data_IF_104485319575
#
_entry.id   IF_104485319575
#
_cell.length_a   1.000
_cell.length_b   1.000
_cell.length_c   1.000
_cell.angle_alpha   90.00
_cell.angle_beta   90.00
_cell.angle_gamma   90.00
#
_symmetry.space_group_name_H-M   'P 1'
#
loop_
_entity.id
_entity.type
_entity.pdbx_description
1 polymer ?
#
# COMPACT_ATOMS: atom_id res chain seq x y z
N UNK A 1 16.27 -8.09 -14.06
CA UNK A 1 15.58 -8.14 -12.63
C UNK A 1 14.18 -7.22 -13.06
N UNK A 2 13.08 -8.31 -12.65
CA UNK A 2 11.70 -7.62 -12.54
C UNK A 2 11.60 -7.05 -11.46
N UNK A 3 10.42 -6.14 -11.93
CA UNK A 3 10.35 -5.14 -10.99
C UNK A 3 9.18 -5.39 -9.58
N UNK A 4 9.48 -4.76 -8.74
CA UNK A 4 8.42 -4.79 -7.89
C UNK A 4 7.64 -3.02 -7.59
N UNK A 5 6.56 -3.07 -7.77
CA UNK A 5 6.08 -2.00 -8.12
C UNK A 5 4.87 -1.36 -6.83
N UNK A 6 5.15 -0.19 -6.29
CA UNK A 6 4.30 0.52 -5.51
C UNK A 6 3.66 1.90 -6.80
N UNK A 7 2.54 1.51 -6.59
CA UNK A 7 1.80 2.34 -7.95
C UNK A 7 0.49 2.89 -6.90
N UNK A 8 0.33 4.39 -7.52
CA UNK A 8 -0.82 5.09 -6.40
C UNK A 8 0.25 6.57 -6.24
N UNK A 9 -0.94 7.27 -5.34
CA UNK A 9 -0.26 7.97 -4.41
C UNK A 9 0.99 8.50 -3.89
N UNK A 10 1.71 9.79 -4.16
CA UNK A 10 2.41 9.96 -3.66
C UNK A 10 2.36 11.39 -3.62
N UNK A 11 2.79 11.62 -2.13
CA UNK A 11 2.63 13.33 -1.19
C UNK A 11 2.77 13.37 -0.33
N UNK A 12 2.94 14.65 0.26
CA UNK A 12 3.57 15.35 1.33
C UNK A 12 2.09 15.45 2.65
N UNK A 13 2.67 14.73 3.76
CA UNK A 13 2.25 14.72 5.14
C UNK A 13 2.45 16.25 5.59
N UNK A 14 1.55 17.16 6.06
CA UNK A 14 2.04 18.93 6.43
C UNK A 14 1.33 18.22 7.74
N UNK A 15 2.57 18.54 8.67
CA UNK A 15 2.28 18.27 10.03
C UNK A 15 2.90 19.64 10.46
N UNK A 16 2.24 19.74 11.68
CA UNK A 16 3.10 21.62 12.06
C UNK A 16 4.78 21.00 11.95
N UNK A 17 5.17 20.21 12.24
CA UNK A 17 6.73 20.34 12.89
C UNK A 17 7.37 20.22 11.18
N UNK A 18 6.88 20.37 9.99
CA UNK A 18 7.56 20.50 8.79
C UNK A 18 6.67 19.16 7.74
N UNK A 19 7.12 19.16 7.12
CA UNK A 19 6.59 18.39 6.10
C UNK A 19 6.99 16.56 5.82
N UNK A 20 6.62 15.57 5.77
CA UNK A 20 7.23 14.14 5.35
C UNK A 20 6.42 13.73 4.17
N UNK A 21 8.04 13.15 3.44
CA UNK A 21 7.22 11.95 2.62
C UNK A 21 6.18 10.95 2.62
N UNK A 22 4.93 11.00 2.01
CA UNK A 22 4.01 9.97 2.38
C UNK A 22 3.56 9.29 1.03
N UNK A 23 2.56 8.81 1.25
CA UNK A 23 2.26 7.69 -0.02
C UNK A 23 2.19 6.07 0.30
N UNK A 24 1.18 5.05 0.54
CA UNK A 24 1.43 3.84 0.96
C UNK A 24 1.97 3.00 -0.28
N UNK A 25 1.80 3.22 -1.24
CA UNK A 25 3.14 2.76 -2.36
C UNK A 25 4.38 2.82 -2.44
N UNK A 26 4.20 4.45 -2.09
CA UNK A 26 5.91 4.52 -1.74
C UNK A 26 6.82 4.01 -0.81
N UNK A 27 6.06 4.06 -0.01
CA UNK A 27 6.33 3.38 1.53
C UNK A 27 6.55 1.80 1.23
N UNK A 28 5.79 1.05 0.43
CA UNK A 28 5.70 -0.49 0.42
C UNK A 28 6.90 -0.56 -0.87
N UNK A 29 7.30 0.28 -1.55
CA UNK A 29 7.99 0.32 -3.07
C UNK A 29 9.82 0.26 -2.40
N UNK A 30 9.83 1.48 -1.05
CA UNK A 30 11.10 1.67 -0.34
C UNK A 30 11.48 0.69 0.89
N UNK A 31 10.67 -0.01 1.04
CA UNK A 31 10.64 -1.52 2.40
C UNK A 31 11.13 -2.46 1.09
N UNK A 32 10.30 -2.48 -0.01
CA UNK A 32 10.83 -3.89 -0.82
C UNK A 32 12.23 -3.61 -1.28
N UNK A 33 12.82 -2.30 -1.65
CA UNK A 33 13.87 -1.99 -2.04
C UNK A 33 14.94 -2.31 -0.77
N UNK A 34 14.69 -1.85 0.13
CA UNK A 34 15.58 -2.14 1.38
C UNK A 34 15.95 -4.04 2.11
N UNK A 35 14.60 -4.31 1.13
CA UNK A 35 14.64 -5.76 1.25
C UNK A 35 15.66 -6.52 0.13
N UNK A 36 16.20 -5.54 -1.04
CA UNK A 36 17.15 -6.16 -2.16
C UNK A 36 16.24 -6.50 -2.83
N UNK A 37 14.95 -5.91 -3.35
CA UNK A 37 14.33 -6.45 -4.54
C UNK A 37 14.22 -5.02 -5.44
N UNK A 38 14.16 -5.35 -7.32
CA UNK A 38 14.42 -4.09 -7.65
C UNK A 38 12.81 -3.61 -7.82
N UNK A 39 12.72 -2.62 -7.07
CA UNK A 39 11.34 -1.61 -6.79
C UNK A 39 11.00 0.09 -7.58
N UNK A 40 10.18 -0.13 -7.48
CA UNK A 40 10.30 0.81 -7.96
C UNK A 40 8.83 1.52 -8.10
N UNK A 41 8.55 3.20 -7.49
CA UNK A 41 7.62 4.04 -7.35
C UNK A 41 6.76 4.43 -8.61
N UNK A 42 5.29 4.25 -8.96
CA UNK A 42 4.57 4.84 -10.23
C UNK A 42 3.78 5.66 -9.19
N UNK A 43 3.87 7.11 -9.72
CA UNK A 43 2.64 7.93 -9.48
C UNK A 43 2.86 9.00 -10.61
N UNK A 44 2.63 10.23 -10.27
CA UNK A 44 3.00 11.69 -10.60
C UNK A 44 2.43 12.83 -9.90
N UNK A 45 2.94 14.02 -10.10
CA UNK A 45 3.47 15.23 -9.59
C UNK A 45 3.28 16.34 -10.05
N UNK A 46 3.22 17.39 -9.57
CA UNK A 46 2.79 18.84 -9.99
C UNK A 46 3.89 19.16 -10.44
N UNK A 47 4.16 20.37 -11.74
CA UNK A 47 5.20 20.91 -11.87
C UNK A 47 5.17 22.07 -11.21
N UNK A 48 5.70 22.05 -9.91
CA UNK A 48 5.66 22.77 -8.50
C UNK A 48 6.64 22.48 -7.85
N UNK A 49 7.22 22.97 -6.81
CA UNK A 49 8.59 23.32 -5.83
C UNK A 49 8.11 22.02 -5.07
N UNK A 50 7.17 21.19 -4.70
CA UNK A 50 6.65 20.07 -4.06
C UNK A 50 6.93 18.73 -4.73
N UNK A 51 6.87 18.83 -5.92
CA UNK A 51 6.77 17.74 -7.25
C UNK A 51 8.72 17.52 -7.09
N UNK A 52 9.55 18.81 -7.15
CA UNK A 52 10.85 18.22 -7.32
C UNK A 52 11.33 18.00 -6.41
N UNK A 53 10.83 18.22 -4.91
CA UNK A 53 11.35 18.30 -3.73
C UNK A 53 10.89 15.90 -3.30
N UNK A 54 9.54 15.87 -4.20
CA UNK A 54 9.36 14.48 -4.12
C UNK A 54 10.44 13.76 -4.60
N UNK A 55 10.86 14.00 -5.98
CA UNK A 55 11.77 13.43 -6.37
C UNK A 55 13.34 13.78 -5.83
N UNK A 56 13.74 14.87 -5.22
CA UNK A 56 14.79 14.66 -4.57
C UNK A 56 15.12 14.01 -3.26
N UNK A 57 13.89 13.57 -2.48
CA UNK A 57 13.81 13.05 -1.80
C UNK A 57 13.71 11.28 -2.03
N UNK A 58 13.29 10.73 -2.83
CA UNK A 58 13.22 9.47 -3.61
C UNK A 58 14.66 8.74 -4.19
N UNK A 59 15.08 10.09 -5.09
CA UNK A 59 16.96 10.19 -5.54
C UNK A 59 18.22 9.90 -3.85
N UNK A 60 17.64 10.97 -2.81
CA UNK A 60 18.24 10.64 -1.46
C UNK A 60 18.53 9.10 -0.84
N UNK A 61 17.30 8.80 -1.30
CA UNK A 61 16.90 7.40 -0.39
C UNK A 61 17.04 6.05 -1.31
N UNK A 62 17.87 6.52 -2.66
CA UNK A 62 18.55 6.07 -3.87
C UNK A 62 16.73 4.61 -4.08
N UNK A 63 15.55 5.36 -4.54
CA UNK A 63 14.80 4.39 -4.42
C UNK A 63 14.06 4.91 -6.05
N UNK A 64 14.37 3.48 -7.02
CA UNK A 64 13.75 4.34 -8.20
C UNK A 64 12.02 5.01 -8.66
N UNK A 65 12.21 5.10 -9.39
CA UNK A 65 10.67 5.94 -9.72
C UNK A 65 10.16 6.16 -11.12
N UNK A 66 9.03 6.29 -11.31
CA UNK A 66 8.59 6.75 -12.84
C UNK A 66 7.46 7.80 -12.40
N UNK A 67 7.52 8.97 -11.86
CA UNK A 67 6.76 10.01 -11.71
C UNK A 67 6.55 10.43 -13.43
N UNK A 68 5.42 10.94 -13.27
CA UNK A 68 4.77 11.93 -14.49
C UNK A 68 4.63 12.95 -13.81
N UNK A 69 4.92 13.86 -14.78
CA UNK A 69 4.72 15.41 -14.23
C UNK A 69 3.68 15.96 -15.07
N UNK A 70 2.37 15.93 -14.34
CA UNK A 70 0.93 16.37 -15.06
C UNK A 70 0.95 17.71 -14.29
N UNK A 71 -0.33 18.35 -15.28
CA UNK A 71 -0.71 19.91 -14.99
C UNK A 71 -2.03 20.16 -14.15
N UNK A 72 -1.66 19.20 -12.79
CA UNK A 72 -1.84 19.50 -11.65
C UNK A 72 -1.08 19.65 -10.35
N UNK A 73 -1.50 19.79 -9.27
CA UNK A 73 -1.15 20.38 -7.65
C UNK A 73 -0.05 19.09 -7.45
N UNK A 74 0.58 19.20 -6.92
CA UNK A 74 1.42 17.88 -6.24
C UNK A 74 0.38 17.49 -5.24
N UNK A 75 0.26 16.10 -4.48
CA UNK A 75 -0.34 15.79 -4.01
C UNK A 75 -0.31 16.33 -2.31
N UNK A 76 -1.65 16.64 -1.69
CA UNK A 76 -0.73 17.19 0.23
C UNK A 76 -2.23 16.43 1.01
N UNK A 77 -1.27 16.18 2.53
CA UNK A 77 -2.47 15.54 3.16
C UNK A 77 -2.38 17.14 4.13
N UNK A 78 -3.06 17.88 5.03
CA UNK A 78 -2.81 19.01 5.97
C UNK A 78 -3.29 18.11 6.83
N UNK A 79 -2.74 18.61 8.31
CA UNK A 79 -3.24 18.33 9.41
C UNK A 79 -3.98 19.14 10.40
N UNK A 80 -5.17 19.58 10.22
CA UNK A 80 -5.55 20.82 10.88
C UNK A 80 -6.05 19.81 12.51
N UNK A 81 -5.63 21.04 13.75
CA UNK A 81 -6.27 20.34 14.84
C UNK A 81 -7.29 20.61 14.79
N UNK A 82 -8.28 19.86 15.32
CA UNK A 82 -10.05 19.69 15.65
C UNK A 82 -10.43 20.75 16.63
N UNK A 83 -11.49 20.55 17.22
CA UNK A 83 -11.88 20.53 17.93
C UNK A 83 -11.60 19.34 19.43
N UNK A 84 -10.78 20.02 20.85
CA UNK A 84 -10.34 19.23 21.54
C UNK A 84 -9.42 18.42 21.23
N UNK A 85 -8.40 19.15 19.76
CA UNK A 85 -7.11 18.52 19.75
C UNK A 85 -6.74 17.32 18.84
N UNK A 86 -8.07 17.06 18.57
CA UNK A 86 -8.00 16.04 18.06
C UNK A 86 -7.90 15.99 16.35
N UNK A 87 -6.26 15.17 15.69
CA UNK A 87 -6.12 15.36 14.18
C UNK A 87 -7.20 15.12 13.82
N UNK A 88 -7.27 16.59 12.03
CA UNK A 88 -8.22 16.31 11.48
C UNK A 88 -7.46 16.37 9.85
N UNK A 89 -7.24 15.52 9.60
CA UNK A 89 -6.37 14.84 7.83
C UNK A 89 -7.72 15.36 6.86
N UNK A 90 -7.03 16.64 6.18
CA UNK A 90 -7.84 17.08 4.68
C UNK A 90 -6.47 16.22 3.59
N UNK A 91 -6.90 15.25 2.76
CA UNK A 91 -6.18 14.52 1.82
C UNK A 91 -6.91 16.15 0.55
N UNK A 92 -6.12 16.53 0.04
CA UNK A 92 -6.64 17.52 -1.21
C UNK A 92 -7.25 16.70 -2.35
N UNK A 93 -8.32 17.29 -3.26
CA UNK A 93 -8.54 16.53 -4.48
C UNK A 93 -8.13 17.10 -5.26
N UNK A 94 -8.35 16.63 -6.91
CA UNK A 94 -7.93 17.16 -7.65
C UNK A 94 -6.30 17.37 -7.84
N UNK A 95 -5.52 16.79 -7.26
CA UNK A 95 -4.22 16.85 -7.08
C UNK A 95 -3.25 15.55 -8.42
N UNK A 96 -2.08 15.73 -8.53
CA UNK A 96 -1.29 14.60 -9.63
C UNK A 96 -1.39 13.52 -9.67
N UNK A 97 -1.22 12.82 -8.64
CA UNK A 97 -1.92 11.28 -7.73
C UNK A 97 -3.12 10.86 -8.49
N UNK A 98 -4.29 11.91 -8.80
CA UNK A 98 -5.56 11.90 -8.96
C UNK A 98 -5.55 10.99 -10.86
N UNK A 99 -4.37 11.93 -11.36
CA UNK A 99 -4.12 11.74 -12.88
C UNK A 99 -2.88 11.37 -12.98
N UNK A 100 -2.59 9.82 -12.80
CA UNK A 100 -1.00 9.01 -13.56
C UNK A 100 -1.64 8.93 -14.57
N UNK A 101 -1.03 8.77 -15.69
CA UNK A 101 -1.45 8.97 -16.80
C UNK A 101 -0.51 7.50 -17.31
N UNK A 102 -1.26 6.54 -18.14
CA UNK A 102 -0.69 4.97 -18.34
C UNK A 102 -0.36 5.40 -19.96
N UNK A 103 1.57 5.40 -19.84
CA UNK A 103 2.52 5.54 -20.71
C UNK A 103 3.10 4.35 -21.07
N UNK A 104 3.79 4.48 -22.63
CA UNK A 104 4.28 2.88 -23.23
C UNK A 104 5.57 2.77 -22.18
N UNK A 105 6.17 3.62 -21.41
CA UNK A 105 7.07 3.62 -20.34
C UNK A 105 6.45 2.51 -19.37
N UNK A 106 5.30 2.99 -18.68
CA UNK A 106 4.70 2.29 -17.52
C UNK A 106 3.84 1.02 -17.74
N UNK A 107 3.77 0.73 -19.37
CA UNK A 107 3.25 -0.45 -19.97
C UNK A 107 4.59 -1.24 -19.92
N UNK A 108 5.72 -0.80 -20.16
CA UNK A 108 6.65 -1.67 -20.06
C UNK A 108 6.99 -1.99 -18.82
N UNK A 109 7.32 -1.04 -17.71
CA UNK A 109 6.99 -1.53 -16.60
C UNK A 109 6.44 -2.89 -16.02
N UNK A 110 5.04 -2.71 -16.78
CA UNK A 110 4.48 -3.53 -15.90
C UNK A 110 4.60 -4.87 -16.79
N UNK A 111 4.41 -4.98 -17.71
CA UNK A 111 4.93 -6.68 -18.65
C UNK A 111 6.64 -6.97 -18.14
N UNK A 112 6.70 -6.45 -17.46
CA UNK A 112 8.63 -6.73 -16.50
C UNK A 112 8.50 -6.95 -15.08
N UNK A 113 7.07 -7.19 -14.58
CA UNK A 113 6.99 -6.94 -13.25
C UNK A 113 6.32 -8.23 -12.47
N UNK A 114 7.19 -8.46 -11.24
CA UNK A 114 6.87 -9.76 -10.38
C UNK A 114 5.66 -9.52 -9.78
N UNK A 115 5.73 -8.32 -8.68
CA UNK A 115 4.59 -7.79 -7.73
C UNK A 115 4.30 -6.47 -8.58
N UNK A 116 3.18 -6.35 -8.00
CA UNK A 116 2.55 -4.29 -7.35
C UNK A 116 1.82 -4.47 -6.31
N UNK A 117 2.15 -3.57 -5.41
CA UNK A 117 0.93 -3.43 -4.42
C UNK A 117 0.34 -1.84 -4.95
N UNK A 118 -0.98 -1.81 -4.80
CA UNK A 118 -2.18 -0.56 -5.05
C UNK A 118 -2.86 -0.78 -3.76
N UNK A 119 -3.67 0.53 -3.28
CA UNK A 119 -4.72 0.93 -2.62
C UNK A 119 -5.83 1.56 -3.14
N UNK A 120 -6.65 1.89 -2.37
CA UNK A 120 -7.99 2.25 -2.59
C UNK A 120 -7.85 4.04 -2.93
N UNK A 121 -6.91 5.14 -2.32
CA UNK A 121 -7.06 5.38 -2.16
C UNK A 121 -6.96 6.84 -3.40
N UNK A 122 -5.80 6.17 -4.28
CA UNK A 122 -5.46 6.55 -5.64
C UNK A 122 -6.29 6.34 -6.65
N UNK A 123 -7.93 4.97 -6.09
CA UNK A 123 -8.55 4.89 -7.25
C UNK A 123 -9.78 5.49 -7.23
N UNK A 124 -9.75 6.70 -6.41
CA UNK A 124 -11.19 7.56 -6.14
C UNK A 124 -11.22 8.58 -7.56
N UNK A 125 -10.11 8.81 -8.25
CA UNK A 125 -10.33 9.36 -9.34
C UNK A 125 -10.28 7.92 -10.47
N UNK A 126 -11.27 8.35 -11.50
CA UNK A 126 -11.48 7.46 -12.42
C UNK A 126 -10.01 7.32 -13.17
N UNK A 127 -8.81 8.38 -13.70
CA UNK A 127 -8.04 8.39 -14.38
C UNK A 127 -7.06 7.27 -14.00
N UNK A 128 -6.81 7.67 -12.44
CA UNK A 128 -5.65 6.75 -11.57
C UNK A 128 -6.19 5.49 -11.44
N UNK A 129 -7.42 5.11 -11.31
CA UNK A 129 -8.26 3.48 -11.12
C UNK A 129 -7.88 3.00 -12.77
N UNK A 130 -7.88 3.52 -14.02
CA UNK A 130 -8.19 3.26 -15.02
C UNK A 130 -6.52 2.60 -15.35
N UNK A 131 -5.65 3.86 -15.25
CA UNK A 131 -4.16 3.10 -15.20
C UNK A 131 -3.69 2.41 -14.67
N UNK A 132 -4.01 1.95 -13.19
CA UNK A 132 -3.99 1.20 -11.74
C UNK A 132 -4.39 -0.14 -12.57
N UNK A 133 -5.47 -0.23 -13.29
CA UNK A 133 -6.77 -1.25 -13.81
C UNK A 133 -5.55 -2.02 -15.38
N UNK A 134 -5.17 -0.73 -16.01
CA UNK A 134 -4.34 -1.04 -17.08
C UNK A 134 -3.06 -1.87 -17.26
N UNK A 135 -2.31 -1.58 -16.17
CA UNK A 135 -0.95 -1.84 -15.58
C UNK A 135 -1.64 -3.46 -14.85
N UNK A 136 -2.28 -4.03 -13.99
CA UNK A 136 -2.74 -5.24 -13.63
C UNK A 136 -2.95 -6.23 -14.79
N UNK A 137 -3.60 -5.20 -15.59
CA UNK A 137 -3.93 -6.32 -17.05
C UNK A 137 -2.63 -6.78 -18.16
N UNK A 138 -1.98 -5.75 -18.02
CA UNK A 138 -0.55 -5.65 -18.58
C UNK A 138 0.17 -6.86 -18.01
N UNK A 139 0.20 -6.77 -16.70
CA UNK A 139 1.37 -7.58 -15.97
C UNK A 139 1.37 -9.39 -16.37
N UNK A 140 2.64 -10.09 -16.48
CA UNK A 140 2.45 -11.31 -16.87
C UNK A 140 1.24 -12.26 -16.34
N UNK A 141 0.26 -13.58 -16.92
CA UNK A 141 -0.32 -13.60 -16.21
C UNK A 141 0.38 -15.38 -15.60
N UNK A 142 0.68 -15.26 -14.91
CA UNK A 142 1.86 -16.50 -14.11
C UNK A 142 1.52 -16.45 -12.56
N UNK A 143 1.49 -18.04 -12.36
CA UNK A 143 1.00 -18.33 -10.82
C UNK A 143 2.21 -17.16 -9.81
N UNK A 144 3.64 -17.04 -10.32
CA UNK A 144 4.65 -16.39 -9.18
C UNK A 144 4.53 -15.21 -9.27
N UNK A 145 3.22 -14.48 -9.98
CA UNK A 145 3.40 -13.03 -10.02
C UNK A 145 2.44 -12.83 -8.82
N UNK A 146 2.51 -11.45 -8.34
CA UNK A 146 1.99 -10.92 -6.82
C UNK A 146 1.19 -9.95 -6.86
N UNK A 147 0.19 -9.61 -6.70
CA UNK A 147 -1.09 -8.55 -6.88
C UNK A 147 -1.32 -8.20 -5.49
N UNK A 148 -0.89 -7.65 -4.78
CA UNK A 148 -1.46 -7.07 -3.68
C UNK A 148 -2.00 -6.08 -3.47
N UNK A 149 -3.59 -5.87 -2.88
CA UNK A 149 -4.21 -5.07 -2.81
C UNK A 149 -4.26 -4.58 -1.18
N UNK A 150 -3.52 -3.88 -1.41
CA UNK A 150 -3.45 -3.29 0.40
C UNK A 150 -4.69 -1.95 0.66
N UNK A 151 -5.77 -2.50 0.96
CA UNK A 151 -7.07 -1.82 1.39
C UNK A 151 -6.91 -0.01 1.47
N UNK A 152 -6.39 -0.24 2.77
CA UNK A 152 -5.90 1.50 2.90
C UNK A 152 -7.16 2.29 2.84
N UNK A 153 -7.89 2.51 3.37
CA UNK A 153 -9.39 3.20 3.31
C UNK A 153 -9.16 4.33 4.04
N UNK A 154 -9.43 5.60 3.38
CA UNK A 154 -9.03 6.84 3.47
C UNK A 154 -10.58 7.29 3.54
N UNK A 155 -10.95 8.26 4.30
CA UNK A 155 -12.36 9.10 5.05
C UNK A 155 -13.12 8.14 3.80
N UNK A 156 -13.68 9.05 3.08
CA UNK A 156 -14.89 8.64 1.94
C UNK A 156 -14.48 8.10 0.54
N UNK A 157 -13.11 7.85 0.47
CA UNK A 157 -12.59 7.61 -0.80
C UNK A 157 -12.52 6.45 -1.88
N UNK A 158 -13.62 5.67 -1.23
CA UNK A 158 -13.71 4.53 -1.68
C UNK A 158 -14.89 4.16 -1.87
N UNK A 159 -15.61 2.99 -2.78
CA UNK A 159 -16.84 2.66 -3.07
C UNK A 159 -17.01 0.85 -3.25
N UNK A 160 -18.31 0.42 -2.83
CA UNK A 160 -18.01 -1.32 -3.04
C UNK A 160 -17.84 -1.24 -4.48
N UNK A 161 -18.19 -0.84 -5.55
CA UNK A 161 -17.37 -0.82 -6.77
C UNK A 161 -15.77 -0.91 -6.85
N UNK A 162 -15.20 -0.17 -6.04
CA UNK A 162 -13.65 0.21 -6.29
C UNK A 162 -13.06 -1.67 -5.95
N UNK A 163 -13.63 -1.28 -4.45
CA UNK A 163 -12.99 -2.45 -3.61
C UNK A 163 -13.22 -3.76 -4.40
N UNK A 164 -14.76 -4.14 -4.97
CA UNK A 164 -14.84 -5.55 -5.72
C UNK A 164 -13.99 -5.45 -6.67
N UNK A 165 -13.39 -4.60 -7.40
CA UNK A 165 -13.41 -4.16 -8.74
C UNK A 165 -11.76 -4.76 -8.32
N UNK A 166 -11.04 -4.41 -7.37
CA UNK A 166 -9.28 -4.58 -6.48
C UNK A 166 -9.75 -6.03 -6.14
N UNK A 167 -10.55 -6.14 -5.50
CA UNK A 167 -10.60 -7.59 -5.12
C UNK A 167 -10.71 -8.73 -5.65
N UNK A 168 -11.28 -8.74 -7.16
CA UNK A 168 -11.05 -9.38 -8.73
C UNK A 168 -9.37 -9.53 -9.05
N UNK A 169 -9.04 -8.27 -8.77
CA UNK A 169 -7.91 -8.35 -9.93
C UNK A 169 -6.60 -8.71 -8.39
N UNK A 170 -6.31 -8.52 -7.54
CA UNK A 170 -5.77 -9.00 -7.04
C UNK A 170 -5.49 -10.54 -5.92
N UNK A 171 -4.54 -10.96 -6.43
CA UNK A 171 -4.31 -12.36 -5.29
C UNK A 171 -3.61 -12.28 -4.04
N UNK A 172 -3.07 -11.31 -3.51
CA UNK A 172 -2.87 -10.78 -2.64
C UNK A 172 -3.64 -9.68 -1.80
N UNK A 173 -4.70 -10.26 -0.66
CA UNK A 173 -5.16 -9.06 0.05
C UNK A 173 -4.61 -8.55 1.63
N UNK A 174 -4.19 -7.56 1.83
CA UNK A 174 -3.45 -7.20 3.02
C UNK A 174 -4.87 -6.04 3.50
N UNK A 175 -5.19 -6.02 4.67
CA UNK A 175 -6.53 -5.21 5.63
C UNK A 175 -6.02 -5.29 7.18
N UNK A 176 -6.25 -4.25 7.42
CA UNK A 176 -6.41 -4.17 8.90
C UNK A 176 -7.87 -4.29 9.79
N UNK A 177 -8.11 -4.75 11.29
CA UNK A 177 -8.96 -4.83 12.20
C UNK A 177 -10.37 -3.86 11.80
N UNK A 178 -9.95 -2.67 11.32
CA UNK A 178 -11.10 -1.81 11.29
C UNK A 178 -11.67 -1.62 9.87
N UNK A 179 -10.67 -1.88 8.70
CA UNK A 179 -10.92 -1.89 7.43
C UNK A 179 -11.65 -3.24 7.17
N UNK A 180 -11.53 -4.42 8.15
CA UNK A 180 -12.00 -5.65 8.16
C UNK A 180 -13.64 -5.42 8.64
N UNK A 181 -14.22 -4.91 9.64
CA UNK A 181 -15.19 -4.10 10.10
C UNK A 181 -15.97 -3.63 8.93
N UNK A 182 -15.73 -2.37 8.04
CA UNK A 182 -16.11 -2.02 7.40
C UNK A 182 -16.75 -3.10 6.14
N UNK A 183 -15.15 -3.52 5.12
CA UNK A 183 -15.77 -4.68 3.94
C UNK A 183 -16.65 -5.51 4.71
N UNK A 184 -16.56 -6.44 6.09
CA UNK A 184 -17.54 -6.85 6.18
C UNK A 184 -19.00 -7.08 5.84
N UNK A 185 -19.84 -5.45 6.46
CA UNK A 185 -20.80 -4.57 6.54
C UNK A 185 -20.90 -4.39 4.86
N UNK A 186 -19.97 -3.99 3.86
CA UNK A 186 -20.23 -4.05 2.76
C UNK A 186 -20.93 -5.16 1.77
N UNK A 187 -19.94 -6.29 2.25
CA UNK A 187 -20.04 -7.56 1.44
C UNK A 187 -21.20 -8.42 2.53
N UNK A 188 -21.63 -8.49 2.94
CA UNK A 188 -23.13 -8.87 4.09
C UNK A 188 -22.49 -10.10 5.05
N UNK A 189 -20.85 -10.02 5.53
CA UNK A 189 -20.48 -11.07 6.37
C UNK A 189 -20.52 -10.92 7.81
N UNK A 190 -21.45 -9.51 8.30
CA UNK A 190 -22.23 -9.85 9.42
C UNK A 190 -22.31 -10.90 9.95
N UNK A 191 -22.14 -11.34 11.06
CA UNK A 191 -22.29 -12.38 12.07
C UNK A 191 -21.10 -13.44 11.87
N UNK A 192 -20.19 -13.19 10.66
CA UNK A 192 -19.22 -13.84 11.25
C UNK A 192 -18.00 -13.55 11.83
N UNK A 193 -17.24 -14.25 12.31
CA UNK A 193 -15.69 -13.76 13.26
C UNK A 193 -15.01 -13.76 12.32
N UNK A 194 -14.13 -12.68 13.21
CA UNK A 194 -12.83 -12.12 12.16
C UNK A 194 -12.16 -13.08 11.24
N UNK A 195 -12.00 -14.44 11.79
CA UNK A 195 -11.71 -15.01 10.95
C UNK A 195 -12.16 -15.91 9.73
N UNK A 196 -13.27 -16.11 10.17
CA UNK A 196 -14.68 -16.74 9.23
C UNK A 196 -14.82 -15.60 7.86
N UNK A 197 -14.63 -14.46 7.87
CA UNK A 197 -14.71 -13.02 7.59
C UNK A 197 -13.84 -13.30 6.40
N UNK A 198 -12.55 -13.21 6.64
CA UNK A 198 -11.01 -13.44 6.28
C UNK A 198 -10.93 -14.64 5.32
N UNK A 199 -11.34 -15.77 5.70
CA UNK A 199 -11.75 -16.63 4.97
C UNK A 199 -13.01 -16.42 4.13
N UNK A 200 -14.08 -16.20 4.11
CA UNK A 200 -14.76 -15.88 3.54
C UNK A 200 -14.44 -15.23 1.67
N UNK A 201 -13.48 -14.09 2.67
CA UNK A 201 -13.23 -13.37 1.42
C UNK A 201 -11.61 -14.15 0.63
N UNK A 202 -11.28 -14.56 1.21
CA UNK A 202 -10.33 -15.46 0.67
C UNK A 202 -10.13 -16.42 -0.46
N UNK A 203 -11.99 -17.43 -0.11
CA UNK A 203 -12.22 -18.68 -0.71
C UNK A 203 -13.04 -17.44 -2.19
N UNK A 204 -13.88 -16.30 -1.94
CA UNK A 204 -14.88 -15.42 -2.67
C UNK A 204 -14.02 -15.25 -3.91
N UNK A 205 -12.98 -14.28 -3.58
CA UNK A 205 -12.03 -13.69 -5.02
C UNK A 205 -10.61 -14.54 -5.31
N UNK A 206 -10.82 -16.13 -4.61
CA UNK A 206 -9.52 -16.91 -5.29
C UNK A 206 -8.48 -16.13 -4.82
N UNK A 207 -8.26 -15.52 -3.49
CA UNK A 207 -6.52 -14.91 -3.11
C UNK A 207 -5.57 -16.15 -3.35
N UNK A 208 -4.61 -15.95 -2.82
CA UNK A 208 -3.48 -16.88 -2.37
C UNK A 208 -3.39 -16.84 -1.21
N UNK A 209 -3.23 -14.96 -0.69
CA UNK A 209 -3.14 -14.99 0.36
C UNK A 209 -3.96 -14.10 1.19
N UNK A 210 -4.48 -13.91 2.23
CA UNK A 210 -5.26 -12.75 2.82
C UNK A 210 -4.18 -12.41 4.47
N UNK A 211 -3.55 -11.09 4.50
CA UNK A 211 -2.88 -10.44 5.55
C UNK A 211 -4.09 -9.77 6.46
N UNK A 212 -4.21 -10.17 7.45
CA UNK A 212 -4.92 -9.54 8.72
C UNK A 212 -4.47 -8.54 9.58
N UNK A 213 -4.01 -7.20 9.95
CA UNK A 213 -3.12 -6.53 10.74
C UNK A 213 -3.83 -6.54 11.77
N UNK A 214 -3.67 -6.47 13.18
CA UNK A 214 -4.66 -6.16 14.31
C UNK A 214 -3.37 -5.53 15.66
N UNK A 215 -3.32 -4.55 14.92
CA UNK A 215 -2.52 -3.52 15.57
C UNK A 215 -1.40 -4.02 16.57
N UNK A 216 -1.49 -3.96 17.84
CA UNK A 216 -1.10 -4.10 19.05
C UNK A 216 -1.40 -5.90 19.44
N UNK A 217 -2.25 -6.13 19.03
CA UNK A 217 -2.51 -7.68 19.61
C UNK A 217 -2.09 -8.55 18.28
N UNK A 218 -1.12 -8.10 16.84
CA UNK A 218 -0.65 -9.39 16.42
C UNK A 218 -1.69 -8.79 14.82
N UNK A 219 -0.66 -10.25 14.06
CA UNK A 219 -1.27 -10.03 12.62
C UNK A 219 -1.46 -11.93 12.35
N UNK A 220 -2.39 -11.99 11.49
CA UNK A 220 -2.87 -13.03 10.77
C UNK A 220 -2.59 -13.39 9.45
N UNK A 221 -1.92 -14.66 8.90
CA UNK A 221 -1.62 -14.17 7.26
C UNK A 221 -2.29 -16.10 7.15
N UNK A 222 -3.79 -15.92 6.35
CA UNK A 222 -4.17 -16.74 5.71
C UNK A 222 -4.29 -17.27 4.26
N UNK A 223 -3.74 -18.50 4.20
CA UNK A 223 -3.82 -19.14 2.73
C UNK A 223 -5.04 -19.92 2.89
N UNK A 224 -4.88 -21.11 1.51
CA UNK A 224 -6.01 -22.14 1.60
C UNK A 224 -5.43 -23.39 2.91
N UNK A 225 -4.14 -23.45 2.83
CA UNK A 225 -3.78 -24.55 3.16
C UNK A 225 -2.96 -24.33 4.70
N UNK A 226 -2.74 -23.02 5.09
CA UNK A 226 -1.91 -22.78 6.67
C UNK A 226 -2.72 -21.31 6.81
N UNK A 227 -2.42 -21.32 8.24
CA UNK A 227 -2.78 -19.93 8.87
C UNK A 227 -1.34 -20.09 10.04
N UNK A 228 -0.94 -18.49 9.71
CA UNK A 228 0.10 -18.19 9.98
C UNK A 228 -0.28 -17.29 11.68
N UNK A 229 -0.47 -16.87 12.55
CA UNK A 229 -0.50 -15.92 13.60
C UNK A 229 1.08 -16.10 14.37
N UNK A 230 1.32 -14.37 14.36
CA UNK A 230 2.63 -13.54 15.45
C UNK A 230 1.77 -12.75 15.79
N UNK A 231 2.33 -12.70 17.60
CA UNK A 231 1.91 -10.97 18.34
C UNK A 231 2.94 -10.04 17.93
N UNK A 232 2.12 -8.77 18.08
CA UNK A 232 2.94 -7.67 17.88
C UNK A 232 4.07 -7.70 18.75
N UNK A 233 5.48 -7.67 18.45
CA UNK A 233 6.72 -7.31 19.70
C UNK A 233 6.01 -5.64 20.44
N UNK A 234 6.73 -5.66 21.61
CA UNK A 234 6.94 -5.10 22.46
C UNK A 234 7.78 -4.10 22.07
N UNK A 235 7.66 -2.47 21.45
CA UNK A 235 8.44 -1.83 21.41
C UNK A 235 7.92 -0.47 21.53
N UNK A 236 8.95 0.24 21.91
CA UNK A 236 9.09 1.80 22.21
C UNK A 236 8.76 2.95 20.64
N UNK A 237 7.58 2.87 20.90
CA UNK A 237 6.95 3.54 19.46
C UNK A 237 7.26 5.17 19.50
N UNK A 238 7.37 5.21 18.44
CA UNK A 238 7.95 6.45 18.27
C UNK A 238 6.92 7.27 17.18
N UNK A 239 6.75 6.15 15.98
CA UNK A 239 5.71 6.63 14.82
C UNK A 239 4.88 5.39 14.65
N UNK A 240 3.89 5.26 14.45
CA UNK A 240 3.43 4.47 13.62
C UNK A 240 2.93 4.19 12.10
N UNK A 241 3.61 5.02 11.33
CA UNK A 241 3.07 5.39 10.04
C UNK A 241 4.44 4.95 9.13
N UNK A 242 3.70 4.17 8.21
CA UNK A 242 4.20 3.25 7.39
C UNK A 242 4.58 1.91 7.81
N UNK A 243 3.94 1.86 8.98
CA UNK A 243 3.90 0.60 9.96
C UNK A 243 3.24 -0.65 9.10
N UNK A 244 1.88 -0.60 8.32
CA UNK A 244 1.23 -1.30 7.18
C UNK A 244 2.22 -1.62 6.15
N UNK A 245 2.27 -0.72 5.18
CA UNK A 245 3.39 -0.98 3.93
C UNK A 245 4.44 -1.03 4.33
N UNK A 246 5.34 -1.48 5.43
CA UNK A 246 6.73 -1.80 5.73
C UNK A 246 6.28 -3.04 5.72
N UNK A 247 5.69 -3.43 6.48
CA UNK A 247 4.89 -5.05 6.92
C UNK A 247 4.64 -5.74 4.95
N UNK A 248 3.99 -4.99 4.54
CA UNK A 248 3.29 -5.39 3.18
C UNK A 248 5.03 -5.67 2.21
N UNK A 249 5.75 -4.58 2.40
CA UNK A 249 6.54 -4.67 1.29
C UNK A 249 7.40 -5.70 1.60
N UNK A 250 8.24 -5.94 3.08
CA UNK A 250 9.05 -7.08 3.24
C UNK A 250 8.56 -8.51 3.28
N UNK A 251 7.10 -8.36 3.75
CA UNK A 251 6.68 -9.74 3.28
C UNK A 251 6.48 -9.96 1.70
N UNK A 252 6.52 -9.13 0.92
CA UNK A 252 6.16 -9.28 -0.42
C UNK A 252 7.72 -9.82 -0.81
N UNK A 253 8.35 -9.31 -0.38
CA UNK A 253 9.82 -9.20 -0.41
C UNK A 253 10.39 -10.73 -0.13
N UNK A 254 10.16 -11.19 1.07
CA UNK A 254 10.40 -12.44 1.75
C UNK A 254 10.27 -13.59 0.79
N UNK A 255 8.84 -13.20 0.41
CA UNK A 255 7.96 -14.72 -0.81
C UNK A 255 8.65 -14.41 -2.01
N UNK A 256 9.20 -13.30 -2.61
CA UNK A 256 9.63 -13.31 -3.81
C UNK A 256 11.22 -13.97 -3.97
N UNK A 257 11.58 -14.21 -2.78
CA UNK A 257 13.10 -14.13 -2.11
C UNK A 257 13.03 -15.69 -1.89
N UNK A 258 11.75 -16.88 -1.93
CA UNK A 258 11.23 -18.24 -1.55
C UNK A 258 11.46 -18.28 -0.31
N UNK A 259 11.19 -17.92 0.46
CA UNK A 259 10.96 -17.70 1.77
C UNK A 259 9.58 -18.31 1.91
N UNK A 260 9.18 -19.36 2.95
CA UNK A 260 8.06 -19.58 3.79
C UNK A 260 6.95 -18.81 4.19
N UNK A 261 5.75 -18.56 3.83
CA UNK A 261 4.94 -18.34 4.98
C UNK A 261 4.78 -17.55 6.10
N UNK A 262 5.24 -18.57 7.17
CA UNK A 262 5.81 -17.91 8.06
C UNK A 262 7.14 -17.36 8.60
N UNK A 263 7.95 -17.69 7.52
CA UNK A 263 9.08 -17.41 7.63
C UNK A 263 8.96 -15.20 7.13
N UNK A 264 8.36 -15.35 6.21
CA UNK A 264 7.73 -14.14 5.55
C UNK A 264 6.86 -13.29 6.34
N UNK A 265 6.50 -14.13 7.36
CA UNK A 265 5.17 -13.40 8.04
C UNK A 265 6.18 -12.88 9.15
N UNK A 266 7.24 -13.46 9.90
CA UNK A 266 7.96 -12.68 10.72
C UNK A 266 8.77 -11.93 10.45
N UNK A 267 9.36 -12.12 9.02
CA UNK A 267 10.20 -10.78 8.80
C UNK A 267 8.88 -9.37 8.50
N UNK A 268 7.93 -9.85 7.81
CA UNK A 268 6.91 -8.58 7.84
C UNK A 268 7.06 -7.63 9.51
N UNK A 269 7.04 -8.77 10.18
CA UNK A 269 6.36 -8.03 12.11
C UNK A 269 7.43 -7.58 12.36
N UNK A 270 9.17 -7.97 11.90
CA UNK A 270 10.01 -7.79 12.80
C UNK A 270 10.12 -6.08 11.55
N UNK A 271 10.15 -6.11 10.69
CA UNK A 271 10.70 -4.84 10.03
C UNK A 271 9.21 -3.52 10.08
N UNK A 272 8.21 -4.23 10.55
CA UNK A 272 7.21 -3.30 10.89
C UNK A 272 7.15 -2.42 12.17
N UNK A 273 7.59 -3.80 13.06
CA UNK A 273 7.91 -3.15 14.73
C UNK A 273 9.35 -2.51 14.56
N UNK A 274 10.42 -2.65 13.94
CA UNK A 274 11.52 -1.71 13.72
C UNK A 274 10.74 -0.59 13.35
N UNK A 275 9.92 -0.40 12.16
CA UNK A 275 9.43 0.84 11.57
C UNK A 275 8.76 2.14 12.60
N UNK A 276 7.87 1.28 13.44
CA UNK A 276 7.14 2.07 14.74
C UNK A 276 8.36 2.30 16.05
N UNK A 277 9.71 2.37 15.93
CA UNK A 277 10.55 2.74 16.62
C UNK A 277 11.21 4.02 15.84
N UNK A 278 11.21 4.22 14.67
CA UNK A 278 11.47 4.98 13.70
C UNK A 278 10.63 6.66 13.90
N UNK A 279 10.91 7.52 13.24
CA UNK A 279 10.29 8.72 13.27
C UNK A 279 10.12 8.72 11.48
N UNK A 280 8.68 8.42 10.80
CA UNK A 280 8.07 8.66 9.47
C UNK A 280 8.23 7.39 8.61
N UNK A 281 7.92 7.09 7.37
CA UNK A 281 7.05 6.11 7.29
C UNK A 281 8.41 5.30 6.47
N UNK A 282 9.54 6.14 6.03
CA UNK A 282 10.63 5.58 5.08
C UNK A 282 11.91 5.84 6.24
N UNK A 283 12.28 5.52 7.54
CA UNK A 283 13.48 5.54 8.02
C UNK A 283 14.76 4.91 7.32
N UNK A 284 16.26 5.07 7.52
CA UNK A 284 17.43 4.81 7.52
C UNK A 284 17.90 3.85 7.99
#
# INVERSE_FOLDING_TARGET
MSYVVGIGEVLWDCLPEGRQLGGAPANFAYHAARMGMNAVVVSAIGDDSLGREIIERLDEKSLPHNLNVVPFATGTVEVELGEAGIPKYNIKEDVAWDNIPYTDALKAIAADSQAVCFGSLAQRSSISRQTIYSFLDDMPRRDDILKVFDINLRQSFYSEEIIEDSLKRCNILKINDEELITIAEMFSLKGLNAEEQCINLLNRYNLKILILTCGTQGSYVFTADEKSFLPTPKVEVADTVGAGDSFTGAFVASILSGKSIAEAHRKAVEVSAYVCTQHGAMPY
#
